data_IF_290139236608
#
_entry.id   IF_290139236608
#
_cell.length_a   1.000
_cell.length_b   1.000
_cell.length_c   1.000
_cell.angle_alpha   90.00
_cell.angle_beta   90.00
_cell.angle_gamma   90.00
#
_symmetry.space_group_name_H-M   'P 1'
#
loop_
_entity.id
_entity.type
_entity.pdbx_description
1 polymer ?
#
# COMPACT_ATOMS: atom_id res chain seq x y z
N UNK A 1 -26.47 -13.21 -46.14
CA UNK A 1 -26.31 -12.77 -44.81
C UNK A 1 -25.04 -12.69 -44.17
N UNK A 2 -24.29 -14.05 -44.07
CA UNK A 2 -23.53 -14.03 -43.53
C UNK A 2 -21.70 -13.24 -44.16
N UNK A 3 -21.87 -13.18 -45.18
CA UNK A 3 -20.86 -12.26 -46.11
C UNK A 3 -20.85 -10.92 -46.12
N UNK A 4 -21.48 -9.94 -45.59
CA UNK A 4 -21.62 -8.79 -45.40
C UNK A 4 -21.61 -8.28 -44.64
N UNK A 5 -21.81 -8.96 -43.23
CA UNK A 5 -20.52 -9.05 -42.11
C UNK A 5 -19.26 -8.82 -41.86
N UNK A 6 -18.64 -9.65 -43.00
CA UNK A 6 -17.08 -10.09 -42.62
C UNK A 6 -16.63 -8.73 -43.32
N UNK A 7 -16.86 -8.56 -44.64
CA UNK A 7 -16.44 -7.24 -45.36
C UNK A 7 -16.52 -5.66 -44.38
N UNK A 8 -17.78 -5.71 -43.27
CA UNK A 8 -17.90 -4.90 -42.73
C UNK A 8 -16.73 -4.79 -41.21
N UNK A 9 -16.62 -5.94 -41.06
CA UNK A 9 -15.54 -6.00 -39.76
C UNK A 9 -14.12 -5.39 -40.42
N UNK A 10 -13.27 -6.36 -41.92
CA UNK A 10 -12.76 -5.58 -42.65
C UNK A 10 -11.98 -4.36 -42.62
N UNK A 11 -13.18 -3.40 -43.61
CA UNK A 11 -13.34 -2.06 -43.54
C UNK A 11 -13.23 -1.29 -41.83
N UNK A 12 -13.58 -1.75 -41.18
CA UNK A 12 -13.44 -1.25 -39.88
C UNK A 12 -12.10 -1.19 -39.06
N UNK A 13 -11.85 -2.60 -39.05
CA UNK A 13 -10.35 -2.97 -38.81
C UNK A 13 -9.11 -2.31 -39.52
N UNK A 14 -9.12 -1.87 -40.87
CA UNK A 14 -8.59 -1.03 -41.85
C UNK A 14 -8.35 -0.03 -41.58
N UNK A 15 -9.13 0.82 -41.01
CA UNK A 15 -9.51 2.52 -40.36
C UNK A 15 -8.67 2.92 -39.13
N UNK A 16 -8.27 1.60 -38.32
CA UNK A 16 -8.10 1.67 -36.97
C UNK A 16 -6.28 1.28 -37.24
N UNK A 17 -5.75 1.00 -38.25
CA UNK A 17 -4.57 0.67 -37.95
C UNK A 17 -3.99 1.72 -38.61
N UNK A 18 -4.42 2.78 -39.71
CA UNK A 18 -3.48 3.99 -40.37
C UNK A 18 -3.18 4.92 -39.14
N UNK A 19 -3.65 5.07 -37.80
CA UNK A 19 -3.62 5.75 -36.96
C UNK A 19 -2.57 5.63 -35.63
N UNK A 20 -1.85 4.52 -35.70
CA UNK A 20 -1.08 3.72 -35.22
C UNK A 20 0.40 3.66 -35.70
N UNK A 21 1.11 4.27 -36.22
CA UNK A 21 2.47 3.61 -37.04
C UNK A 21 3.65 2.74 -35.95
N UNK A 22 3.17 1.60 -36.16
CA UNK A 22 4.07 0.50 -35.63
C UNK A 22 4.33 -0.14 -36.26
N UNK A 23 5.99 -0.18 -36.29
CA UNK A 23 6.67 -0.98 -37.10
C UNK A 23 6.84 -2.39 -36.40
N UNK A 24 6.76 -3.89 -37.59
CA UNK A 24 7.22 -5.38 -36.78
C UNK A 24 8.37 -5.48 -36.26
N UNK A 25 8.45 -5.02 -34.87
CA UNK A 25 9.67 -6.15 -34.36
C UNK A 25 9.99 -7.15 -34.11
N UNK A 26 11.56 -7.72 -35.16
CA UNK A 26 11.68 -9.18 -35.52
C UNK A 26 12.61 -9.13 -33.96
N UNK A 27 12.70 -10.60 -33.21
CA UNK A 27 13.01 -10.90 -32.11
C UNK A 27 13.81 -12.20 -32.91
N UNK A 28 15.38 -12.38 -32.55
CA UNK A 28 16.31 -13.42 -32.75
C UNK A 28 16.21 -14.58 -31.90
N UNK A 29 15.79 -15.97 -31.82
CA UNK A 29 16.30 -16.20 -31.55
C UNK A 29 17.15 -17.17 -30.78
N UNK A 30 17.59 -17.21 -29.73
CA UNK A 30 19.01 -17.75 -29.18
C UNK A 30 18.81 -18.92 -28.12
N UNK A 31 19.41 -19.89 -28.68
CA UNK A 31 19.82 -21.21 -28.44
C UNK A 31 19.90 -21.76 -26.61
N UNK A 32 19.71 -22.46 -26.02
CA UNK A 32 20.38 -23.30 -24.85
C UNK A 32 21.87 -23.48 -25.36
N UNK A 33 22.28 -23.46 -24.47
CA UNK A 33 23.68 -24.31 -23.70
C UNK A 33 23.52 -24.69 -22.04
N UNK A 34 23.38 -26.12 -22.33
CA UNK A 34 23.58 -26.77 -20.79
C UNK A 34 24.73 -27.35 -20.65
N UNK A 35 24.82 -27.38 -19.42
CA UNK A 35 26.04 -28.41 -18.30
C UNK A 35 27.75 -28.01 -18.50
N UNK A 36 27.72 -27.51 -17.13
CA UNK A 36 28.71 -28.63 -16.64
C UNK A 36 28.18 -28.91 -15.05
N UNK A 37 28.41 -29.96 -14.30
CA UNK A 37 28.68 -30.32 -13.14
C UNK A 37 30.21 -30.27 -12.70
N UNK A 38 30.63 -29.69 -11.48
CA UNK A 38 31.59 -29.91 -10.71
C UNK A 38 31.52 -30.16 -9.21
N UNK A 39 31.61 -31.39 -9.12
CA UNK A 39 31.79 -31.39 -7.14
C UNK A 39 32.80 -31.22 -6.93
N UNK A 40 33.04 -30.39 -5.51
CA UNK A 40 33.91 -31.12 -4.41
C UNK A 40 33.85 -30.33 -3.46
N UNK A 41 33.87 -31.07 -2.15
CA UNK A 41 35.02 -30.70 -0.95
C UNK A 41 33.83 -29.84 -0.04
N UNK A 42 32.83 -30.68 1.23
CA UNK A 42 33.08 -30.31 2.37
C UNK A 42 33.65 -29.86 3.34
N UNK A 43 34.09 -28.81 3.65
CA UNK A 43 34.37 -28.22 5.35
C UNK A 43 33.67 -27.96 5.53
N UNK A 44 33.94 -28.21 7.23
CA UNK A 44 32.91 -27.84 8.68
C UNK A 44 33.61 -26.78 8.72
N UNK A 45 33.10 -25.61 8.83
CA UNK A 45 33.34 -24.06 9.56
C UNK A 45 32.20 -23.78 10.38
N UNK A 46 32.33 -23.63 11.74
CA UNK A 46 31.40 -23.61 12.62
C UNK A 46 31.25 -21.58 12.17
N UNK A 47 30.17 -21.76 11.58
CA UNK A 47 30.12 -20.08 11.58
C UNK A 47 29.39 -19.23 12.47
N UNK A 48 29.84 -18.96 13.61
CA UNK A 48 28.95 -17.81 14.52
C UNK A 48 28.75 -16.88 13.77
N UNK A 49 26.85 -16.85 13.71
CA UNK A 49 26.47 -16.11 13.52
C UNK A 49 26.24 -14.80 14.12
N UNK A 50 26.94 -14.00 13.90
CA UNK A 50 26.75 -12.52 13.75
C UNK A 50 25.43 -12.03 13.51
N UNK A 51 24.87 -11.62 13.67
CA UNK A 51 23.82 -11.10 13.28
C UNK A 51 24.01 -9.45 12.39
N UNK A 52 24.80 -9.25 11.67
CA UNK A 52 25.63 -8.13 11.19
C UNK A 52 24.01 -7.34 10.41
N UNK A 53 23.15 -6.37 11.53
CA UNK A 53 21.69 -5.95 10.73
C UNK A 53 22.40 -5.61 9.63
N UNK A 54 21.89 -5.72 8.08
CA UNK A 54 21.77 -5.91 7.07
C UNK A 54 21.40 -4.69 6.37
N UNK A 55 22.11 -3.64 6.30
CA UNK A 55 21.77 -1.98 6.29
C UNK A 55 20.25 -2.09 4.90
N UNK A 56 19.50 -1.44 4.99
CA UNK A 56 18.82 -1.89 3.72
C UNK A 56 19.44 -1.01 2.65
N UNK A 57 20.09 -1.35 2.20
CA UNK A 57 20.88 -0.79 0.38
C UNK A 57 19.86 -0.29 -0.17
N UNK A 58 19.71 0.90 0.19
CA UNK A 58 18.29 1.09 -0.64
C UNK A 58 19.18 1.89 -2.45
N UNK A 59 19.07 1.38 -3.10
CA UNK A 59 19.32 2.34 -4.71
C UNK A 59 18.58 2.97 -4.91
N UNK A 60 18.82 4.11 -4.98
CA UNK A 60 17.81 5.43 -5.14
C UNK A 60 17.91 5.24 -7.00
N UNK A 61 16.93 5.27 -7.02
CA UNK A 61 15.86 5.37 -8.83
C UNK A 61 16.76 6.51 -8.88
N UNK A 62 17.47 6.36 -10.28
CA UNK A 62 18.57 7.37 -10.96
C UNK A 62 17.51 8.80 -11.47
N UNK A 63 17.56 9.73 -10.52
CA UNK A 63 16.30 11.02 -10.89
C UNK A 63 16.52 11.50 -11.95
N UNK A 64 15.68 11.56 -13.25
CA UNK A 64 15.86 12.23 -14.01
C UNK A 64 15.35 14.05 -14.18
N UNK A 65 15.40 14.78 -15.02
CA UNK A 65 14.81 16.47 -15.33
C UNK A 65 13.24 15.61 -15.38
N UNK A 66 12.66 14.80 -15.77
CA UNK A 66 11.10 14.67 -15.93
C UNK A 66 10.36 13.95 -14.89
N UNK A 67 11.24 13.29 -14.26
CA UNK A 67 10.81 13.08 -12.75
C UNK A 67 9.88 13.80 -11.98
N UNK A 68 10.89 15.65 -11.47
CA UNK A 68 10.37 16.86 -11.33
C UNK A 68 9.44 17.09 -12.24
N UNK A 69 9.71 17.33 -13.16
CA UNK A 69 8.79 18.19 -14.20
C UNK A 69 7.59 17.25 -14.79
N UNK A 70 7.36 16.07 -14.18
CA UNK A 70 5.92 15.67 -14.52
C UNK A 70 5.14 16.25 -13.45
N UNK A 71 5.62 16.36 -12.27
CA UNK A 71 4.52 17.25 -11.41
C UNK A 71 4.98 18.75 -11.01
N UNK A 72 4.98 19.78 -12.11
CA UNK A 72 5.24 20.57 -12.26
C UNK A 72 6.33 21.21 -10.80
N UNK A 73 7.76 20.62 -10.93
CA UNK A 73 8.41 20.87 -9.46
C UNK A 73 9.88 20.99 -10.35
N UNK A 74 10.56 21.96 -9.82
CA UNK A 74 11.89 22.29 -10.45
C UNK A 74 13.08 21.39 -10.09
N UNK A 75 13.43 20.39 -10.85
CA UNK A 75 14.73 19.84 -10.04
C UNK A 75 16.08 20.54 -9.49
N UNK A 76 16.21 20.57 -7.93
CA UNK A 76 17.62 21.09 -7.89
C UNK A 76 19.02 20.63 -8.30
N UNK A 77 19.46 21.92 -8.37
CA UNK A 77 20.92 21.81 -9.05
C UNK A 77 22.09 20.70 -8.23
N UNK A 78 21.85 20.68 -7.14
CA UNK A 78 22.63 20.06 -6.03
C UNK A 78 21.62 19.09 -5.44
N UNK A 79 20.88 18.42 -5.57
CA UNK A 79 20.02 17.76 -4.27
C UNK A 79 20.81 16.89 -3.30
N UNK A 80 20.25 17.25 -1.85
CA UNK A 80 21.27 16.96 -0.91
C UNK A 80 20.35 15.42 -0.69
N UNK A 81 21.01 14.47 -0.76
CA UNK A 81 20.37 12.86 -0.65
C UNK A 81 20.33 12.39 0.87
N UNK A 82 21.06 13.35 1.43
CA UNK A 82 22.06 12.71 3.11
C UNK A 82 20.95 13.48 3.82
N UNK A 83 20.15 14.48 3.47
CA UNK A 83 19.16 15.56 4.33
C UNK A 83 18.11 15.95 3.96
N UNK A 84 16.41 15.40 4.15
CA UNK A 84 15.55 15.68 4.30
C UNK A 84 15.47 17.38 4.46
N UNK A 85 15.19 18.02 3.51
CA UNK A 85 14.83 19.58 3.58
C UNK A 85 13.86 20.36 4.02
N UNK A 86 12.87 19.60 4.53
CA UNK A 86 12.07 19.34 5.37
C UNK A 86 11.17 18.21 6.10
N UNK A 87 11.30 18.12 7.44
CA UNK A 87 10.94 16.59 7.73
C UNK A 87 9.50 15.88 7.48
N UNK A 88 9.66 14.37 7.12
CA UNK A 88 8.50 14.30 6.73
C UNK A 88 7.83 13.25 8.30
N UNK A 89 6.61 13.74 8.32
CA UNK A 89 5.74 12.65 9.31
C UNK A 89 4.41 12.04 8.55
N UNK A 90 5.14 10.04 8.79
CA UNK A 90 3.84 9.93 8.25
C UNK A 90 3.12 9.31 9.09
N UNK A 91 1.75 10.11 9.49
CA UNK A 91 0.66 9.39 10.16
C UNK A 91 -0.54 8.65 9.46
N UNK A 92 -0.41 7.42 10.30
CA UNK A 92 -1.99 6.52 9.75
C UNK A 92 -2.45 5.72 10.93
N UNK A 93 -3.83 5.39 10.66
CA UNK A 93 -4.33 4.55 11.79
C UNK A 93 -3.91 2.97 11.02
N UNK A 94 -4.35 2.26 12.42
CA UNK A 94 -3.63 0.74 12.53
C UNK A 94 -4.61 0.28 13.35
N UNK A 95 -5.04 -0.90 12.59
CA UNK A 95 -5.75 -1.84 13.28
C UNK A 95 -4.88 -3.63 13.36
N UNK A 96 -5.11 -4.23 12.91
CA UNK A 96 -4.01 -5.83 12.56
C UNK A 96 -3.59 -5.92 11.54
N UNK A 97 -3.35 -5.40 10.71
CA UNK A 97 -2.86 -5.23 9.15
C UNK A 97 -0.80 -5.02 9.74
N UNK A 98 -0.67 -6.15 10.27
CA UNK A 98 0.88 -6.50 10.80
C UNK A 98 1.92 -6.76 9.72
N UNK A 99 1.46 -7.16 8.31
CA UNK A 99 2.39 -7.23 7.37
C UNK A 99 2.49 -6.62 6.12
N UNK A 100 0.77 -5.95 6.45
CA UNK A 100 1.12 -4.36 5.62
C UNK A 100 1.90 -2.86 6.37
N UNK A 101 1.69 -3.03 7.46
CA UNK A 101 2.69 -2.27 8.45
C UNK A 101 4.04 -2.15 8.29
N UNK A 102 4.60 -3.50 8.61
CA UNK A 102 6.03 -4.14 7.66
C UNK A 102 6.28 -3.53 6.20
N UNK A 103 5.29 -4.02 5.54
CA UNK A 103 5.56 -3.80 3.97
C UNK A 103 5.77 -1.95 4.10
N UNK A 104 5.11 -1.25 4.51
CA UNK A 104 4.33 -0.05 4.37
C UNK A 104 6.26 0.96 5.40
N UNK A 105 6.42 0.13 6.36
CA UNK A 105 7.56 0.83 7.18
C UNK A 105 9.03 0.53 6.39
N UNK A 106 9.25 -1.10 5.52
CA UNK A 106 9.68 -0.96 4.92
C UNK A 106 10.33 -0.09 3.68
N UNK A 107 9.55 0.12 2.89
CA UNK A 107 9.25 1.37 1.65
C UNK A 107 9.31 2.57 1.84
N UNK A 108 9.08 3.16 3.09
CA UNK A 108 9.51 4.54 3.51
C UNK A 108 10.65 4.74 4.63
N UNK A 109 11.16 3.90 5.30
CA UNK A 109 12.02 4.12 6.24
C UNK A 109 12.78 5.08 5.91
N UNK A 110 13.97 4.83 4.49
CA UNK A 110 14.75 6.24 4.18
C UNK A 110 14.28 7.15 4.04
N UNK A 111 12.86 7.92 3.94
CA UNK A 111 12.78 9.31 3.45
C UNK A 111 12.01 9.71 4.88
N UNK A 112 11.26 8.53 5.56
CA UNK A 112 10.44 8.88 6.52
C UNK A 112 11.36 9.84 7.51
N UNK A 113 11.21 10.70 8.43
CA UNK A 113 11.49 11.39 9.81
C UNK A 113 10.68 10.38 10.63
N UNK A 114 9.32 10.56 11.15
CA UNK A 114 8.77 10.06 12.03
C UNK A 114 7.47 9.11 11.46
N UNK A 115 7.44 7.94 11.91
CA UNK A 115 6.13 7.07 11.73
C UNK A 115 5.07 7.17 12.77
N UNK A 116 4.17 8.17 12.51
CA UNK A 116 3.09 8.21 14.01
C UNK A 116 2.04 7.24 13.44
N UNK A 117 2.23 6.37 15.18
CA UNK A 117 0.74 4.87 14.11
C UNK A 117 -0.44 5.13 14.94
N UNK A 118 -1.26 5.92 14.95
CA UNK A 118 -2.87 5.68 15.57
C UNK A 118 -3.34 4.27 15.75
N UNK A 119 -3.32 3.82 17.09
CA UNK A 119 -4.18 2.62 17.50
C UNK A 119 -5.01 2.85 18.75
N UNK A 120 -6.25 2.06 18.83
CA UNK A 120 -7.29 2.23 19.83
C UNK A 120 -6.86 0.74 20.24
N UNK A 121 -7.59 0.85 21.60
CA UNK A 121 -8.38 -0.93 21.72
C UNK A 121 -9.88 -0.72 21.45
N UNK A 122 -9.92 0.01 21.03
CA UNK A 122 -11.84 -0.65 20.22
C UNK A 122 -11.74 0.11 19.20
N UNK A 123 -12.70 -1.17 18.51
CA UNK A 123 -12.88 -0.63 17.09
C UNK A 123 -13.68 0.47 16.48
N UNK A 124 -13.47 0.49 15.27
CA UNK A 124 -14.12 1.47 14.77
C UNK A 124 -15.97 1.47 14.97
N UNK A 125 -16.31 0.53 14.75
CA UNK A 125 -17.78 -0.01 15.75
C UNK A 125 -17.62 -0.11 16.87
N UNK A 126 -17.17 0.31 18.08
CA UNK A 126 -17.36 0.51 19.31
C UNK A 126 -17.20 -0.94 19.92
N UNK A 127 -16.06 -1.62 19.48
CA UNK A 127 -16.33 -2.76 19.78
C UNK A 127 -14.71 -3.37 20.52
N UNK A 128 -14.37 -4.03 21.92
CA UNK A 128 -13.00 -4.20 22.39
C UNK A 128 -12.52 -4.88 21.65
N UNK A 129 -10.87 -4.76 21.46
CA UNK A 129 -10.12 -5.00 20.72
C UNK A 129 -8.61 -4.97 21.61
N UNK A 130 -7.53 -5.93 21.04
CA UNK A 130 -6.22 -5.60 22.06
C UNK A 130 -5.69 -4.44 21.38
N UNK A 131 -4.38 -4.20 21.46
CA UNK A 131 -3.73 -2.95 21.36
C UNK A 131 -2.27 -4.20 20.11
N UNK A 132 -2.81 -4.65 19.13
CA UNK A 132 -2.38 -5.13 18.30
C UNK A 132 -0.56 -4.93 18.14
N UNK A 133 -0.48 -3.73 17.53
CA UNK A 133 0.70 -3.01 17.26
C UNK A 133 1.84 -2.71 18.94
N UNK A 134 1.18 -2.60 19.61
CA UNK A 134 1.58 -2.56 21.38
C UNK A 134 2.00 -4.30 21.91
N UNK A 135 1.29 -5.55 21.71
CA UNK A 135 1.69 -6.76 21.44
C UNK A 135 3.07 -7.05 21.06
N UNK A 136 2.84 -6.92 19.43
CA UNK A 136 3.96 -7.11 18.59
C UNK A 136 4.83 -6.42 18.15
N UNK A 137 5.03 -5.22 19.69
CA UNK A 137 6.09 -4.30 19.10
C UNK A 137 7.31 -4.80 18.77
N UNK A 138 7.93 -5.23 19.49
CA UNK A 138 9.30 -6.30 19.04
C UNK A 138 9.34 -6.94 17.67
N UNK A 139 8.86 -6.86 17.18
CA UNK A 139 8.03 -7.32 15.37
C UNK A 139 9.33 -6.30 14.69
N UNK A 140 9.22 -5.06 15.52
CA UNK A 140 9.26 -3.85 14.54
C UNK A 140 10.74 -3.40 14.68
N UNK A 141 11.55 -4.34 16.05
CA UNK A 141 12.86 -3.23 16.75
C UNK A 141 13.38 -2.95 15.87
N UNK A 142 13.75 -3.00 14.53
CA UNK A 142 14.63 -2.42 13.62
C UNK A 142 14.25 -0.94 12.70
N UNK A 143 13.28 -0.60 13.20
CA UNK A 143 12.25 0.46 13.00
C UNK A 143 11.87 1.64 14.20
N UNK A 144 12.40 1.13 15.26
CA UNK A 144 11.78 1.65 16.53
C UNK A 144 12.33 3.22 16.39
N UNK A 145 13.78 3.57 15.90
CA UNK A 145 13.88 4.55 16.27
C UNK A 145 13.32 5.59 15.52
N UNK A 146 12.41 5.83 14.56
CA UNK A 146 11.50 6.62 13.98
C UNK A 146 9.92 6.14 13.99
N UNK A 147 9.64 5.03 14.91
CA UNK A 147 8.68 4.48 15.06
C UNK A 147 8.08 5.29 16.02
N UNK A 148 6.05 5.88 16.41
CA UNK A 148 6.19 5.97 17.48
C UNK A 148 4.31 5.70 17.48
N UNK A 149 4.01 5.04 18.54
CA UNK A 149 2.74 4.53 18.82
C UNK A 149 1.91 5.81 19.84
N UNK A 150 0.43 5.62 19.04
CA UNK A 150 -0.02 7.16 19.45
C UNK A 150 -1.64 6.38 19.81
N UNK A 151 -1.71 6.07 21.49
CA UNK A 151 -2.96 5.64 21.86
C UNK A 151 -4.39 6.33 22.10
N UNK A 152 -5.13 6.09 21.09
CA UNK A 152 -6.29 7.00 20.79
C UNK A 152 -7.32 6.36 21.47
N UNK A 153 -8.16 7.01 22.37
CA UNK A 153 -9.43 6.60 23.24
C UNK A 153 -10.61 6.85 22.18
N UNK A 154 -11.41 5.27 22.06
CA UNK A 154 -12.58 5.79 21.35
C UNK A 154 -14.12 5.42 22.12
N UNK A 155 -15.33 5.81 21.56
CA UNK A 155 -16.41 5.69 22.27
C UNK A 155 -17.00 4.12 21.84
N UNK A 156 -17.26 3.08 22.52
CA UNK A 156 -17.90 1.84 22.55
C UNK A 156 -19.67 2.08 21.88
N UNK A 157 -19.65 2.56 20.92
CA UNK A 157 -20.70 2.75 20.24
C UNK A 157 -20.66 2.00 18.72
N UNK A 158 -21.65 1.28 18.62
CA UNK A 158 -21.47 0.46 17.75
C UNK A 158 -22.57 1.17 16.44
N UNK A 159 -22.65 2.01 16.74
CA UNK A 159 -22.80 3.52 15.51
C UNK A 159 -22.24 4.85 15.34
N UNK A 160 -21.27 4.89 16.13
CA UNK A 160 -20.15 5.63 16.38
C UNK A 160 -19.01 5.68 15.20
N UNK A 161 -19.17 5.15 14.28
CA UNK A 161 -17.68 4.68 13.90
C UNK A 161 -17.46 5.17 12.98
N UNK A 162 -18.21 6.33 12.15
CA UNK A 162 -17.84 7.80 11.45
C UNK A 162 -17.32 8.49 12.17
N UNK A 163 -17.84 9.03 14.00
CA UNK A 163 -17.38 9.65 14.47
C UNK A 163 -16.06 8.87 15.28
N UNK A 164 -15.54 7.86 15.32
CA UNK A 164 -14.06 6.92 16.17
C UNK A 164 -13.32 7.31 15.39
N UNK A 165 -13.55 7.14 13.50
CA UNK A 165 -13.01 7.25 12.46
C UNK A 165 -12.18 8.89 12.65
N UNK A 166 -13.26 9.59 12.65
CA UNK A 166 -12.96 11.07 12.71
C UNK A 166 -11.75 11.39 14.03
N UNK A 167 -12.30 10.30 15.18
CA UNK A 167 -11.48 10.64 16.47
C UNK A 167 -9.99 9.96 16.23
N UNK A 168 -9.72 9.07 15.63
CA UNK A 168 -9.12 8.48 15.42
C UNK A 168 -7.96 9.31 14.21
N UNK A 169 -8.41 10.15 13.33
CA UNK A 169 -7.59 11.05 12.77
C UNK A 169 -7.02 12.07 13.16
N UNK A 170 -8.42 12.59 13.66
CA UNK A 170 -8.27 14.10 14.50
C UNK A 170 -7.61 13.83 16.27
N UNK A 171 -7.51 13.46 16.81
CA UNK A 171 -7.47 13.47 17.97
C UNK A 171 -5.99 12.80 18.17
N UNK A 172 -5.84 11.99 17.32
CA UNK A 172 -4.69 10.86 17.23
C UNK A 172 -3.73 11.66 16.78
N UNK A 173 -3.99 12.78 15.74
CA UNK A 173 -2.66 13.67 14.83
C UNK A 173 -2.68 14.93 16.15
N UNK A 174 -3.29 15.04 17.15
CA UNK A 174 -3.45 16.22 18.17
C UNK A 174 -2.22 15.81 19.19
N UNK A 175 -2.89 14.42 19.45
CA UNK A 175 -1.55 13.69 20.76
C UNK A 175 -0.40 13.66 19.45
N UNK A 176 -0.32 12.89 18.66
CA UNK A 176 0.76 12.93 18.00
C UNK A 176 1.81 14.22 17.75
N UNK A 177 0.95 15.15 17.75
CA UNK A 177 1.91 16.39 17.29
C UNK A 177 2.01 17.45 18.18
N UNK A 178 1.64 17.47 19.43
CA UNK A 178 1.83 18.31 20.87
C UNK A 178 2.24 18.99 20.36
N UNK A 179 3.70 18.61 20.74
CA UNK A 179 5.24 18.48 20.74
C UNK A 179 6.11 19.35 19.66
N UNK A 180 5.31 19.17 18.91
CA UNK A 180 5.93 19.51 17.01
C UNK A 180 6.47 20.93 17.11
N UNK A 181 7.31 21.49 16.78
CA UNK A 181 7.90 22.41 17.02
C UNK A 181 8.91 23.43 15.69
N UNK A 182 8.66 22.64 14.93
CA UNK A 182 9.72 22.52 13.46
C UNK A 182 8.56 22.12 12.15
N UNK A 183 9.25 23.11 11.15
CA UNK A 183 7.90 22.68 9.96
C UNK A 183 8.42 21.57 9.56
N UNK A 184 7.19 20.62 8.92
CA UNK A 184 7.28 19.57 8.39
C UNK A 184 6.29 19.36 7.53
N UNK A 185 6.22 18.19 6.64
CA UNK A 185 5.21 17.79 5.34
C UNK A 185 4.75 17.01 6.23
N UNK A 186 3.53 16.48 6.33
CA UNK A 186 2.59 15.59 7.02
C UNK A 186 2.12 14.99 5.96
N UNK A 187 1.82 13.24 6.02
CA UNK A 187 1.33 12.68 5.60
C UNK A 187 0.45 11.96 6.06
N UNK A 188 -0.91 12.06 5.77
CA UNK A 188 -2.09 10.96 6.42
C UNK A 188 -3.10 9.79 5.44
N UNK A 189 -2.92 9.45 5.97
CA UNK A 189 -3.63 7.94 5.08
C UNK A 189 -4.01 6.78 6.00
N UNK A 190 -4.60 5.61 5.51
CA UNK A 190 -4.58 4.02 6.18
C UNK A 190 -3.54 3.17 5.72
N UNK A 191 -3.19 2.21 6.63
CA UNK A 191 -1.99 1.74 6.68
C UNK A 191 -2.11 1.03 5.23
N UNK A 192 -2.59 0.67 4.63
CA UNK A 192 -3.03 0.04 3.25
C UNK A 192 -2.43 0.63 1.73
N UNK A 193 -2.66 2.02 2.67
CA UNK A 193 -2.79 3.27 1.27
C UNK A 193 -0.62 3.75 1.17
N UNK A 194 -0.17 2.75 0.99
CA UNK A 194 1.54 2.79 0.66
C UNK A 194 1.96 3.84 0.02
N UNK A 195 2.37 5.29 0.60
CA UNK A 195 3.00 6.01 -0.76
C UNK A 195 4.09 5.00 -1.40
N UNK A 196 4.49 5.69 -2.41
CA UNK A 196 6.04 4.94 -3.07
C UNK A 196 7.20 5.55 -2.97
N UNK A 197 7.91 4.72 -2.45
CA UNK A 197 9.58 5.36 -1.82
C UNK A 197 9.83 6.70 -3.08
N UNK A 198 9.61 6.68 -4.73
CA UNK A 198 9.73 7.30 -5.37
C UNK A 198 9.30 8.67 -5.58
N UNK A 199 8.15 8.85 -4.72
CA UNK A 199 7.61 9.96 -4.47
C UNK A 199 8.12 10.67 -3.64
N UNK A 200 8.47 10.38 -2.57
CA UNK A 200 8.54 10.97 -1.51
C UNK A 200 10.08 11.49 -1.86
N UNK A 201 11.10 10.14 -2.48
CA UNK A 201 12.23 11.06 -2.82
C UNK A 201 12.28 12.15 -3.83
N UNK A 202 11.24 12.56 -4.65
CA UNK A 202 11.21 13.75 -5.39
C UNK A 202 10.81 14.63 -4.25
N UNK A 203 10.51 14.42 -3.30
CA UNK A 203 9.68 15.66 -2.48
C UNK A 203 11.25 16.26 -1.57
N UNK A 204 12.13 15.09 -1.63
CA UNK A 204 13.80 15.67 -1.28
C UNK A 204 15.06 16.30 -2.19
N UNK A 205 14.15 15.79 -3.47
CA UNK A 205 15.04 16.19 -4.68
C UNK A 205 14.85 17.03 -5.25
N UNK A 206 13.31 17.94 -5.67
CA UNK A 206 13.07 18.58 -6.87
C UNK A 206 12.91 20.20 -5.43
N UNK A 207 12.57 21.05 -6.20
CA UNK A 207 12.41 22.15 -5.61
C UNK A 207 11.27 22.23 -5.22
N UNK A 208 10.71 22.73 -4.11
CA UNK A 208 9.09 22.21 -3.68
C UNK A 208 8.53 23.60 -3.84
N UNK A 209 7.20 24.19 -4.38
CA UNK A 209 6.69 25.24 -4.28
C UNK A 209 6.25 25.68 -3.00
N UNK A 210 6.42 26.95 -2.63
CA UNK A 210 6.51 28.01 -1.37
C UNK A 210 5.05 29.02 -1.78
N UNK A 211 3.96 28.69 -0.87
CA UNK A 211 3.57 27.71 0.02
C UNK A 211 3.96 26.71 -0.59
N UNK A 212 4.14 25.18 -0.10
CA UNK A 212 3.57 23.99 -0.49
C UNK A 212 2.10 23.72 -0.45
N UNK A 213 1.60 23.27 -1.18
CA UNK A 213 -0.12 23.48 -1.52
C UNK A 213 -0.11 21.50 -1.05
N UNK A 214 -1.30 21.87 -0.38
CA UNK A 214 -1.86 20.05 0.32
C UNK A 214 -2.54 19.11 -1.03
N UNK A 215 -2.26 18.22 -1.35
CA UNK A 215 -2.38 17.31 -2.47
C UNK A 215 -2.64 15.64 -2.02
N UNK A 216 -3.38 15.06 -2.64
CA UNK A 216 -3.66 13.94 -2.91
C UNK A 216 -2.95 13.16 -3.45
N UNK A 217 -2.60 11.63 -3.16
CA UNK A 217 -1.34 10.77 -3.88
C UNK A 217 -3.05 9.94 -4.44
N UNK A 218 -2.29 9.85 -5.84
CA UNK A 218 -3.66 8.96 -6.41
C UNK A 218 -2.53 7.25 -6.41
N UNK A 219 -3.64 6.09 -6.08
CA UNK A 219 -3.08 4.98 -5.88
C UNK A 219 -3.76 3.75 -6.84
N UNK A 220 -2.30 3.39 -7.05
CA UNK A 220 -2.99 2.34 -7.64
C UNK A 220 -3.59 0.85 -6.89
N UNK A 221 -4.62 0.95 -6.92
CA UNK A 221 -5.77 -0.08 -6.50
C UNK A 221 -5.82 -1.26 -6.47
N UNK A 222 -5.48 -2.33 -5.81
CA UNK A 222 -4.95 -3.67 -5.74
C UNK A 222 -6.42 -3.74 -4.50
N UNK A 223 -6.55 -5.66 -4.90
CA UNK A 223 -7.42 -5.95 -4.05
C UNK A 223 -7.21 -7.80 -3.91
N UNK A 224 -7.27 -7.88 -2.57
CA UNK A 224 -6.99 -9.16 -2.16
C UNK A 224 -4.84 -9.30 -2.14
N UNK A 225 -4.73 -9.12 -3.35
CA UNK A 225 -3.08 -9.23 -3.59
C UNK A 225 -3.06 -8.14 -4.92
N UNK A 226 -1.57 -7.72 -5.00
CA UNK A 226 -1.07 -7.13 -6.20
C UNK A 226 -1.27 -8.03 -8.06
N UNK A 227 -1.65 -9.08 -7.63
CA UNK A 227 -2.30 -10.01 -8.60
C UNK A 227 -3.38 -8.82 -9.37
N UNK A 228 -4.85 -8.57 -8.58
CA UNK A 228 -6.08 -8.24 -8.75
C UNK A 228 -5.97 -6.88 -8.88
N UNK A 229 -6.10 -6.20 -10.21
CA UNK A 229 -6.28 -4.56 -9.98
C UNK A 229 -7.30 -4.16 -10.19
N UNK A 230 -8.38 -3.41 -9.70
CA UNK A 230 -9.46 -2.43 -10.08
C UNK A 230 -9.08 -2.45 -11.56
N UNK A 231 -10.57 -2.07 -12.26
CA UNK A 231 -10.96 -1.71 -13.65
C UNK A 231 -11.63 -0.30 -13.14
N UNK A 232 -11.44 0.44 -14.17
CA UNK A 232 -11.62 2.07 -14.16
C UNK A 232 -10.37 2.68 -13.08
N UNK A 233 -9.71 2.09 -12.95
CA UNK A 233 -8.65 3.28 -12.55
C UNK A 233 -7.85 3.11 -10.95
N UNK A 234 -7.05 4.04 -10.68
CA UNK A 234 -6.50 4.72 -9.72
C UNK A 234 -7.41 5.47 -8.32
N UNK A 235 -7.32 4.99 -7.14
CA UNK A 235 -8.34 6.09 -6.41
C UNK A 235 -7.32 7.35 -5.44
N UNK A 236 -8.05 8.06 -5.29
CA UNK A 236 -7.36 9.36 -4.17
C UNK A 236 -7.14 7.82 -3.05
N UNK A 237 -6.09 8.49 -2.12
CA UNK A 237 -5.49 7.85 -1.41
C UNK A 237 -4.70 8.86 -0.16
N UNK A 238 -3.41 8.72 -0.03
CA UNK A 238 -2.94 9.80 1.22
C UNK A 238 -2.87 11.20 1.09
N UNK A 239 -3.00 11.89 1.71
CA UNK A 239 -3.26 13.63 1.55
C UNK A 239 -1.55 13.99 2.05
N UNK A 240 -0.62 14.65 1.40
CA UNK A 240 0.28 15.69 1.84
C UNK A 240 -0.05 17.21 1.83
N UNK A 241 0.66 17.29 3.26
CA UNK A 241 0.30 18.86 3.65
C UNK A 241 1.46 19.29 4.19
N UNK A 242 1.69 20.65 3.71
CA UNK A 242 2.82 21.38 4.75
C UNK A 242 1.84 21.97 5.87
N UNK A 243 2.58 21.94 7.39
CA UNK A 243 2.35 22.29 8.82
C UNK A 243 3.29 22.85 9.22
N UNK A 244 3.10 24.09 9.85
CA UNK A 244 3.79 25.28 10.10
C UNK A 244 4.64 24.63 11.77
N UNK A 245 5.59 25.01 12.05
CA UNK A 245 6.48 24.87 13.48
C UNK A 245 5.34 25.35 14.26
N UNK A 246 5.44 26.61 13.88
CA UNK A 246 4.73 27.78 15.29
C UNK A 246 3.36 27.51 14.33
N UNK A 247 2.43 27.57 15.80
CA UNK A 247 0.89 27.41 15.63
C UNK A 247 0.40 28.63 16.37
N UNK A 248 1.15 29.95 16.23
CA UNK A 248 0.14 30.92 16.88
C UNK A 248 -0.68 30.93 16.26
N UNK A 249 -1.20 30.82 14.91
CA UNK A 249 -2.63 31.18 14.03
C UNK A 249 -3.75 29.95 14.03
N UNK A 250 -5.22 30.24 14.11
CA UNK A 250 -5.81 29.05 13.83
C UNK A 250 -6.26 28.58 12.95
N UNK A 251 -5.68 28.85 11.58
CA UNK A 251 -5.67 28.87 10.33
C UNK A 251 -5.15 27.38 9.98
N UNK A 252 -3.71 27.37 10.36
CA UNK A 252 -3.54 26.02 10.16
C UNK A 252 -3.85 24.99 11.79
N UNK A 253 -4.63 24.75 12.40
CA UNK A 253 -5.14 23.95 12.95
C UNK A 253 -4.84 22.64 12.94
N UNK A 254 -4.06 21.73 13.22
CA UNK A 254 -3.45 19.97 13.62
C UNK A 254 -4.67 19.83 13.67
N UNK A 255 -5.81 20.18 13.80
CA UNK A 255 -7.34 19.25 13.55
C UNK A 255 -7.21 18.28 12.30
N UNK A 256 -7.16 17.38 12.10
CA UNK A 256 -7.60 16.73 10.42
C UNK A 256 -8.50 16.82 9.41
N UNK A 257 -9.27 17.54 10.06
CA UNK A 257 -10.45 18.65 8.94
C UNK A 257 -9.55 19.73 8.74
N UNK A 258 -8.39 20.51 8.62
CA UNK A 258 -7.80 21.23 7.73
C UNK A 258 -7.08 20.43 6.78
N UNK A 259 -6.44 19.47 7.07
CA UNK A 259 -5.91 18.74 6.24
C UNK A 259 -6.44 18.07 5.15
N UNK A 260 -7.85 17.51 5.66
CA UNK A 260 -8.54 17.18 5.03
C UNK A 260 -9.14 17.55 4.09
N UNK A 261 -9.88 19.17 4.43
CA UNK A 261 -10.45 20.34 3.82
C UNK A 261 -9.79 20.46 2.50
N UNK A 262 -8.50 20.90 2.62
CA UNK A 262 -7.46 21.33 1.35
C UNK A 262 -6.93 20.36 0.91
N UNK A 263 -7.43 19.42 0.62
CA UNK A 263 -6.10 18.23 -0.06
C UNK A 263 -6.47 18.07 -1.19
N UNK A 264 -7.43 18.96 -2.04
CA UNK A 264 -7.71 19.16 -3.59
C UNK A 264 -7.23 20.74 -3.46
N UNK A 265 -6.61 21.28 -3.00
CA UNK A 265 -5.51 22.86 -3.00
C UNK A 265 -4.91 22.64 -3.91
N UNK A 266 -4.83 21.33 -4.41
CA UNK A 266 -3.18 21.20 -5.94
C UNK A 266 -3.98 19.92 -6.30
N UNK A 267 -3.31 19.82 -7.97
CA UNK A 267 -3.58 18.60 -8.55
C UNK A 267 -3.03 16.85 -8.01
N UNK A 268 -3.94 16.14 -8.18
CA UNK A 268 -3.77 15.05 -7.76
C UNK A 268 -2.25 14.18 -7.92
N UNK A 269 -1.32 13.93 -7.21
CA UNK A 269 -0.44 13.50 -7.95
C UNK A 269 -0.80 12.01 -8.27
N UNK A 270 -0.37 11.57 -9.83
CA UNK A 270 -0.49 10.17 -10.41
C UNK A 270 0.87 9.34 -10.28
N UNK A 271 -0.09 7.95 -9.97
CA UNK A 271 0.67 6.71 -9.75
C UNK A 271 1.91 7.07 -8.49
N UNK A 272 1.44 7.57 -7.40
CA UNK A 272 2.32 7.44 -6.39
C UNK A 272 2.18 6.81 -5.32
N UNK A 273 0.90 5.99 -5.12
CA UNK A 273 1.00 5.18 -4.13
C UNK A 273 0.25 3.71 -4.56
N UNK A 274 0.81 2.83 -3.48
CA UNK A 274 -0.10 1.29 -3.40
C UNK A 274 -1.29 1.81 -2.78
N UNK A 275 -2.85 1.00 -3.14
CA UNK A 275 -3.54 0.61 -2.11
C UNK A 275 -3.95 -0.48 -2.11
N UNK A 276 -3.69 -1.04 -1.47
CA UNK A 276 -4.21 -2.82 -1.42
C UNK A 276 -5.07 -3.31 -0.53
N UNK A 277 -6.46 -3.12 -0.90
CA UNK A 277 -7.38 -3.47 0.05
C UNK A 277 -7.66 -4.73 0.04
N UNK A 278 -7.60 -5.19 1.47
CA UNK A 278 -8.15 -6.71 1.54
C UNK A 278 -6.83 -8.19 1.65
N UNK A 279 -5.84 -7.44 1.62
CA UNK A 279 -4.61 -8.17 1.22
C UNK A 279 -4.16 -9.30 2.34
N UNK A 280 -4.84 -9.96 2.80
CA UNK A 280 -4.73 -10.72 3.71
C UNK A 280 -3.91 -12.03 3.87
N UNK A 281 -3.07 -12.46 4.38
CA UNK A 281 -2.86 -14.06 4.35
C UNK A 281 -3.95 -15.26 5.49
N UNK A 282 -4.93 -14.42 6.05
CA UNK A 282 -5.80 -15.15 6.96
C UNK A 282 -7.35 -14.83 6.75
N UNK A 283 -8.04 -15.94 6.68
CA UNK A 283 -9.62 -15.55 7.11
C UNK A 283 -10.04 -15.11 8.01
N UNK A 284 -9.26 -14.71 9.39
CA UNK A 284 -9.75 -14.42 10.82
C UNK A 284 -9.34 -12.78 10.41
N UNK A 285 -8.43 -12.53 9.87
CA UNK A 285 -8.10 -10.66 9.64
C UNK A 285 -9.25 -10.29 8.85
N UNK A 286 -9.93 -10.94 7.33
CA UNK A 286 -10.69 -10.68 6.74
C UNK A 286 -12.06 -10.36 7.45
N UNK A 287 -12.39 -11.14 8.46
CA UNK A 287 -13.18 -11.36 9.04
C UNK A 287 -14.01 -10.23 10.28
N UNK A 288 -11.94 -10.04 10.98
CA UNK A 288 -12.16 -8.76 12.03
C UNK A 288 -12.32 -7.54 10.82
N UNK A 289 -12.04 -7.52 9.94
CA UNK A 289 -11.34 -5.87 9.14
C UNK A 289 -13.33 -5.96 8.99
N UNK A 290 -13.95 -6.78 8.32
CA UNK A 290 -15.13 -7.09 8.18
C UNK A 290 -16.21 -6.44 9.09
N UNK A 291 -16.24 -7.03 10.49
CA UNK A 291 -16.75 -6.55 11.56
C UNK A 291 -16.26 -5.26 12.57
N UNK A 292 -15.36 -4.19 11.96
CA UNK A 292 -14.50 -3.13 12.34
C UNK A 292 -14.16 -2.17 12.02
N UNK A 293 -14.56 -1.83 10.73
CA UNK A 293 -14.21 -0.69 9.46
C UNK A 293 -15.75 -0.40 9.47
N UNK A 294 -15.41 1.10 8.81
CA UNK A 294 -16.36 2.38 9.06
C UNK A 294 -18.01 2.20 8.41
N UNK A 295 -17.45 0.89 7.53
CA UNK A 295 -18.68 0.66 6.38
C UNK A 295 -19.14 -0.86 6.91
N UNK A 296 -19.90 -0.81 8.18
CA UNK A 296 -20.44 -1.21 9.09
C UNK A 296 -22.06 -2.07 8.14
N UNK A 297 -22.58 -1.50 7.38
CA UNK A 297 -23.44 -2.16 6.46
C UNK A 297 -22.86 -2.75 5.46
N UNK A 298 -21.59 -3.14 5.32
CA UNK A 298 -21.04 -4.33 4.27
C UNK A 298 -20.96 -5.51 5.23
N UNK A 299 -21.25 -5.11 6.62
CA UNK A 299 -20.74 -6.49 7.45
C UNK A 299 -22.19 -7.35 7.54
N UNK A 300 -21.96 -8.10 6.64
CA UNK A 300 -23.14 -9.41 6.58
C UNK A 300 -22.60 -10.96 6.69
N UNK A 301 -23.41 -11.74 7.14
CA UNK A 301 -23.06 -13.04 7.57
C UNK A 301 -22.63 -13.46 6.07
N UNK A 302 -23.11 -12.91 5.55
CA UNK A 302 -22.91 -13.64 3.90
C UNK A 302 -21.65 -13.68 3.57
N UNK A 303 -21.31 -12.99 3.74
CA UNK A 303 -19.53 -12.36 3.34
C UNK A 303 -18.16 -13.02 4.39
N UNK A 304 -18.77 -13.69 5.89
CA UNK A 304 -17.97 -14.02 6.76
C UNK A 304 -17.90 -15.85 6.20
N UNK A 305 -18.25 -16.24 5.47
CA UNK A 305 -18.54 -17.69 5.18
C UNK A 305 -16.89 -17.90 4.87
N UNK A 306 -16.20 -18.52 4.81
CA UNK A 306 -14.56 -19.19 4.76
C UNK A 306 -15.47 -19.52 2.73
N UNK A 307 -15.98 -19.93 2.38
CA UNK A 307 -16.34 -20.67 1.06
C UNK A 307 -16.25 -19.34 0.23
N UNK A 308 -16.93 -18.70 0.63
CA UNK A 308 -17.07 -16.92 -0.15
C UNK A 308 -15.68 -16.64 -0.03
N UNK A 309 -15.10 -16.18 1.57
CA UNK A 309 -13.70 -15.68 1.36
C UNK A 309 -12.96 -15.96 -0.01
N UNK A 310 -12.68 -17.31 0.32
CA UNK A 310 -11.85 -18.20 -0.48
C UNK A 310 -12.43 -18.01 -2.01
N UNK A 311 -13.06 -18.28 -2.45
CA UNK A 311 -14.00 -17.80 -3.80
C UNK A 311 -13.67 -16.15 -4.34
N UNK A 312 -13.54 -15.77 -3.50
CA UNK A 312 -13.32 -14.11 -3.68
C UNK A 312 -11.48 -13.90 -3.87
N UNK A 313 -11.07 -14.28 -2.89
CA UNK A 313 -9.47 -14.21 -3.10
C UNK A 313 -8.89 -14.91 -3.83
N UNK A 314 -9.54 -16.10 -4.56
CA UNK A 314 -8.82 -16.76 -5.32
C UNK A 314 -9.53 -16.48 -7.00
N UNK A 315 -10.59 -15.56 -6.98
CA UNK A 315 -10.97 -15.36 -8.01
C UNK A 315 -10.74 -13.85 -8.57
N UNK A 316 -10.08 -12.78 -7.71
CA UNK A 316 -10.23 -11.62 -8.11
C UNK A 316 -11.77 -10.95 -7.83
N UNK A 317 -12.94 -11.60 -7.40
CA UNK A 317 -14.25 -11.01 -7.41
C UNK A 317 -14.19 -10.59 -6.25
N UNK A 318 -15.35 -8.96 -6.22
CA UNK A 318 -15.46 -7.95 -5.46
C UNK A 318 -16.08 -9.18 -4.13
N UNK A 319 -16.06 -8.64 -2.56
CA UNK A 319 -16.17 -9.10 -1.29
C UNK A 319 -17.65 -9.14 -1.51
N UNK A 320 -18.34 -7.88 -1.77
CA UNK A 320 -19.62 -7.18 -1.41
C UNK A 320 -20.78 -7.56 -2.46
N UNK A 321 -20.29 -8.74 -3.57
CA UNK A 321 -21.01 -8.41 -4.89
C UNK A 321 -21.55 -7.58 -5.35
N UNK A 322 -20.60 -6.22 -5.50
CA UNK A 322 -20.99 -5.03 -6.33
C UNK A 322 -20.58 -5.20 -7.74
N UNK A 323 -21.36 -4.84 -8.36
CA UNK A 323 -21.37 -5.28 -10.23
C UNK A 323 -20.18 -4.13 -10.77
N UNK A 324 -20.35 -3.22 -9.86
CA UNK A 324 -19.39 -2.01 -10.71
C UNK A 324 -17.93 -2.42 -10.07
N UNK A 325 -17.50 -3.36 -9.41
CA UNK A 325 -16.41 -3.15 -8.64
C UNK A 325 -15.72 -4.58 -9.25
N UNK A 326 -15.47 -4.47 -10.48
CA UNK A 326 -14.31 -5.61 -11.26
C UNK A 326 -12.83 -5.51 -11.12
N UNK A 327 -12.10 -6.46 -10.75
CA UNK A 327 -10.63 -6.70 -10.61
C UNK A 327 -10.39 -7.30 -11.89
N UNK A 328 -8.96 -6.55 -12.50
CA UNK A 328 -8.43 -7.57 -13.72
C UNK A 328 -6.68 -8.23 -13.08
N UNK A 329 -7.07 -9.41 -13.35
CA UNK A 329 -5.56 -10.14 -13.12
C UNK A 329 -4.92 -9.83 -13.77
N UNK A 330 -3.29 -9.38 -13.15
CA UNK A 330 -1.91 -9.29 -13.87
C UNK A 330 -1.48 -10.50 -13.66
N UNK A 331 -0.84 -11.05 -14.56
CA UNK A 331 0.08 -11.68 -14.40
C UNK A 331 1.74 -11.26 -14.18
N UNK A 332 2.56 -11.88 -13.39
CA UNK A 332 4.31 -11.34 -13.06
C UNK A 332 3.99 -9.65 -13.07
N UNK A 333 2.82 -9.31 -12.08
CA UNK A 333 2.91 -7.32 -11.83
C UNK A 333 4.41 -7.13 -11.08
N UNK A 334 5.19 -5.91 -11.74
CA UNK A 334 6.23 -5.48 -10.81
C UNK A 334 5.91 -4.37 -10.24
N UNK A 335 4.77 -3.69 -10.21
CA UNK A 335 4.52 -2.41 -9.51
C UNK A 335 3.83 -2.84 -8.37
N UNK A 336 5.00 -3.30 -7.37
CA UNK A 336 5.02 -3.62 -6.66
C UNK A 336 5.85 -3.25 -5.11
N UNK A 337 5.33 -3.08 -3.68
CA UNK A 337 6.08 -3.15 -2.58
C UNK A 337 7.75 -3.26 -2.56
N UNK A 338 8.37 -2.79 -2.22
CA UNK A 338 10.10 -3.41 -2.29
C UNK A 338 10.23 -4.34 -1.47
N UNK A 339 9.48 -4.95 -0.46
CA UNK A 339 9.81 -5.79 0.72
C UNK A 339 9.23 -6.89 -0.10
N UNK A 340 7.87 -6.70 -0.71
CA UNK A 340 7.61 -8.08 -1.08
C UNK A 340 8.32 -8.23 -2.97
N UNK A 341 9.34 -8.04 -3.38
CA UNK A 341 10.10 -7.78 -4.75
C UNK A 341 11.15 -8.86 -3.66
N UNK A 342 11.89 -8.04 -2.12
CA UNK A 342 12.64 -8.99 -1.83
C UNK A 342 12.27 -9.93 -1.18
N UNK A 343 11.88 -10.48 -0.73
CA UNK A 343 10.62 -11.35 -0.16
C UNK A 343 9.63 -12.35 -0.86
N UNK A 344 9.86 -12.59 -1.79
CA UNK A 344 8.55 -13.27 -2.69
C UNK A 344 7.74 -14.62 -1.98
N UNK A 345 8.75 -15.69 -1.53
CA UNK A 345 8.35 -16.60 -1.05
C UNK A 345 7.37 -16.46 0.21
N UNK A 346 8.43 -15.36 1.40
CA UNK A 346 7.36 -15.21 2.25
C UNK A 346 5.91 -14.08 2.19
N UNK A 347 5.98 -13.56 1.12
CA UNK A 347 4.70 -12.65 0.59
C UNK A 347 4.00 -12.99 -0.47
N UNK A 348 4.28 -14.93 -0.83
CA UNK A 348 3.79 -15.07 -1.98
C UNK A 348 1.81 -15.05 -1.88
N UNK A 349 1.28 -15.31 -1.16
CA UNK A 349 -0.10 -14.43 -1.05
C UNK A 349 -0.44 -13.08 -2.06
N UNK A 350 0.77 -12.27 -1.59
CA UNK A 350 0.17 -10.80 -2.36
C UNK A 350 0.81 -10.77 -4.12
N UNK A 351 1.38 -12.19 -4.23
CA UNK A 351 2.25 -11.79 -5.98
C UNK A 351 1.50 -13.05 -6.92
N UNK A 352 0.71 -14.07 -6.14
CA UNK A 352 0.66 -15.06 -6.60
C UNK A 352 -0.52 -15.70 -6.12
N UNK A 353 -1.47 -15.28 -5.33
CA UNK A 353 -2.47 -16.02 -4.70
C UNK A 353 -3.45 -16.60 -5.34
N UNK A 354 -3.53 -16.60 -6.67
CA UNK A 354 -5.22 -17.64 -7.31
C UNK A 354 -4.12 -19.25 -7.72
N UNK A 355 -3.18 -19.21 -7.73
CA UNK A 355 -2.32 -20.19 -7.60
C UNK A 355 -2.59 -21.09 -6.51
N UNK A 356 -2.09 -20.70 -5.25
CA UNK A 356 -1.96 -21.09 -4.04
C UNK A 356 -3.24 -22.32 -3.69
N UNK A 357 -2.63 -22.70 -2.91
CA UNK A 357 -3.51 -23.58 -1.71
C UNK A 357 -4.47 -22.75 -1.23
N UNK A 358 -5.74 -22.90 -0.69
CA UNK A 358 -6.52 -22.44 -0.20
C UNK A 358 -6.54 -20.55 -0.27
N UNK A 359 -6.00 -20.34 -2.08
CA UNK A 359 -6.02 -19.07 -1.69
C UNK A 359 -5.12 -18.06 -0.82
N UNK A 360 -3.99 -19.17 -0.62
CA UNK A 360 -2.52 -18.32 0.29
C UNK A 360 -2.93 -18.36 1.86
N UNK A 361 -4.53 -18.67 2.45
CA UNK A 361 -4.74 -18.38 3.56
C UNK A 361 -4.07 -19.38 4.49
N UNK A 362 -3.23 -19.16 5.40
CA UNK A 362 -2.49 -19.98 6.21
C UNK A 362 -3.63 -20.40 7.37
N UNK A 363 -4.54 -20.02 7.65
CA UNK A 363 -5.10 -20.52 8.86
C UNK A 363 -6.24 -21.02 8.30
N UNK A 364 -5.88 -21.66 6.90
CA UNK A 364 -7.02 -22.81 6.45
C UNK A 364 -6.25 -24.29 6.35
N UNK A 365 -6.64 -25.22 7.04
CA UNK A 365 -6.56 -26.86 6.73
C UNK A 365 -6.59 -26.98 5.51
N UNK A 366 -6.18 -28.21 5.16
CA UNK A 366 -6.74 -28.89 3.63
C UNK A 366 -7.39 -29.67 4.34
N UNK A 367 -8.67 -30.11 4.12
CA UNK A 367 -9.91 -30.73 3.94
C UNK A 367 -9.74 -32.10 3.07
N UNK A 368 -8.51 -33.25 3.66
CA UNK A 368 -8.55 -34.36 3.12
C UNK A 368 -9.86 -34.62 1.95
N UNK A 369 -9.90 -34.26 0.51
CA UNK A 369 -11.44 -34.57 -0.02
C UNK A 369 -11.95 -36.27 -0.03
N UNK A 370 -10.73 -37.13 0.45
CA UNK A 370 -10.83 -38.53 0.40
C UNK A 370 -11.98 -39.15 1.67
N UNK A 371 -12.36 -38.44 2.11
CA UNK A 371 -13.21 -38.71 3.51
C UNK A 371 -15.09 -38.36 3.54
N UNK A 372 -15.37 -38.18 1.95
CA UNK A 372 -16.57 -37.25 1.43
C UNK A 372 -17.38 -38.63 0.93
N UNK A 373 -16.49 -39.86 0.60
CA UNK A 373 -16.73 -41.31 0.01
C UNK A 373 -16.54 -42.52 0.64
N UNK A 374 -17.14 -42.18 1.85
CA UNK A 374 -17.34 -43.52 3.11
C UNK A 374 -18.87 -43.87 3.39
#
# INVERSE_FOLDING_TARGET
>A
MLFIFLALIIIIFGLVLDKYQLSPIVLPILFLNTATTSTTSTTSTTATTTTTTAAIIFRPYPLTNQDCKSYDFKRLRRPNMSHVTLPIYDYFIFHDELDTLEIRLYELYNYVTLFLIAESQTTLTGKSKPLYLKENWQKFEKYHDKMRRIEVELDEDPRGQWTNEIKMRRDGLLLALKNQTQDILLLTSDVDEIPKAHFLYLLNACELPKPFPSLVLVCAYYYYSFEFRRQGGAIDGPTVSFLAGNRTNRTTSPDGKYVRDERFSYQPMPSACYHCSWCFDRINLTRSKLASFSHSELNRAEYHTQEHIIDRYRHGKDLFNRPSEIYIRIENNDEIPELIKAQPERFSYLINRAALVNAGFRDVTQTNSSEKQR
#
